data_IF_304393573694
#
_entry.id   IF_304393573694
#
_cell.length_a   1.000
_cell.length_b   1.000
_cell.length_c   1.000
_cell.angle_alpha   90.00
_cell.angle_beta   90.00
_cell.angle_gamma   90.00
#
_symmetry.space_group_name_H-M   'P 1'
#
loop_
_entity.id
_entity.type
_entity.pdbx_description
1 polymer ?
#
# COMPACT_ATOMS: atom_id res chain seq x y z
N UNK A 1 -15.87 5.11 -8.84
CA UNK A 1 -14.13 4.64 -9.41
C UNK A 1 -13.42 4.04 -8.15
N UNK A 2 -13.08 2.78 -8.36
CA UNK A 2 -12.70 1.65 -7.33
C UNK A 2 -11.17 1.86 -7.58
N UNK A 3 -10.56 1.81 -6.23
CA UNK A 3 -8.88 2.19 -6.23
C UNK A 3 -8.08 0.74 -6.65
N UNK A 4 -8.87 -0.19 -6.40
CA UNK A 4 -8.28 -1.31 -6.87
C UNK A 4 -9.13 -1.92 -7.87
N UNK A 5 -8.97 -1.26 -8.82
CA UNK A 5 -9.12 -2.02 -10.21
C UNK A 5 -8.31 -2.18 -10.57
N UNK A 6 -8.02 -3.68 -11.78
CA UNK A 6 -7.22 -3.63 -12.85
C UNK A 6 -7.06 -2.22 -13.63
N UNK A 7 -6.32 -1.86 -13.97
CA UNK A 7 -5.93 -0.61 -14.84
C UNK A 7 -5.55 -1.21 -16.56
N UNK A 8 -5.28 -2.45 -16.42
CA UNK A 8 -5.25 -3.46 -17.54
C UNK A 8 -6.01 -4.52 -18.12
N UNK A 9 -7.68 -4.61 -17.49
CA UNK A 9 -8.87 -4.79 -17.86
C UNK A 9 -9.80 -4.18 -18.43
N UNK A 10 -9.85 -3.93 -19.62
CA UNK A 10 -10.97 -2.94 -20.53
C UNK A 10 -12.45 -3.98 -19.97
N UNK A 11 -12.96 -3.96 -19.23
CA UNK A 11 -13.92 -4.40 -18.85
C UNK A 11 -15.08 -4.22 -19.97
N UNK A 12 -15.10 -5.48 -20.80
CA UNK A 12 -16.43 -5.68 -22.11
C UNK A 12 -17.73 -5.41 -21.04
N UNK A 13 -18.89 -4.77 -22.14
CA UNK A 13 -19.88 -4.62 -21.65
C UNK A 13 -20.46 -3.58 -20.65
N UNK A 14 -20.71 -2.09 -21.88
CA UNK A 14 -21.62 -1.11 -20.92
C UNK A 14 -21.73 -0.40 -22.30
N UNK A 15 -23.31 -0.45 -22.78
CA UNK A 15 -23.94 0.16 -23.93
C UNK A 15 -23.65 1.85 -23.88
N UNK A 16 -22.52 2.19 -22.97
CA UNK A 16 -22.37 4.70 -23.55
C UNK A 16 -21.70 4.49 -24.21
N UNK A 17 -21.37 4.57 -25.67
CA UNK A 17 -20.15 4.98 -26.36
C UNK A 17 -19.17 6.23 -25.22
N UNK A 18 -19.99 7.31 -25.01
CA UNK A 18 -19.39 8.54 -24.48
C UNK A 18 -18.59 7.97 -23.00
N UNK A 19 -19.09 7.30 -22.23
CA UNK A 19 -18.84 7.04 -20.77
C UNK A 19 -17.45 6.01 -21.04
N UNK A 20 -17.96 5.12 -22.01
CA UNK A 20 -16.92 4.35 -22.07
C UNK A 20 -15.58 4.76 -22.77
N UNK A 21 -15.29 5.66 -23.51
CA UNK A 21 -13.93 6.70 -23.96
C UNK A 21 -13.88 7.54 -23.32
N UNK A 22 -14.83 8.06 -22.35
CA UNK A 22 -13.95 9.02 -20.78
C UNK A 22 -13.56 7.94 -19.83
N UNK A 23 -13.91 6.70 -19.70
CA UNK A 23 -13.39 5.80 -19.02
C UNK A 23 -11.76 5.30 -19.24
N UNK A 24 -12.22 4.57 -20.68
CA UNK A 24 -11.05 3.99 -21.34
C UNK A 24 -9.63 5.16 -21.64
N UNK A 25 -10.17 6.76 -21.63
CA UNK A 25 -9.27 7.99 -21.67
C UNK A 25 -8.48 7.76 -20.21
N UNK A 26 -9.67 7.89 -19.32
CA UNK A 26 -9.40 8.25 -17.88
C UNK A 26 -8.15 7.06 -17.63
N UNK A 27 -8.58 5.54 -17.81
CA UNK A 27 -7.80 4.22 -17.47
C UNK A 27 -6.19 4.60 -18.21
N UNK A 28 -6.35 4.92 -19.38
CA UNK A 28 -4.88 5.06 -20.21
C UNK A 28 -4.23 6.41 -19.85
N UNK A 29 -4.45 7.52 -19.01
CA UNK A 29 -4.05 8.44 -18.18
C UNK A 29 -3.47 7.71 -16.82
N UNK A 30 -4.25 7.41 -16.42
CA UNK A 30 -4.35 6.41 -15.23
C UNK A 30 -2.94 5.16 -15.42
N UNK A 31 -3.04 4.81 -16.06
CA UNK A 31 -1.64 3.55 -16.73
C UNK A 31 -0.56 4.21 -17.05
N UNK A 32 -0.55 4.73 -18.10
CA UNK A 32 0.42 5.59 -18.51
C UNK A 32 1.18 6.69 -17.82
N UNK A 33 0.60 7.54 -16.80
CA UNK A 33 1.01 8.80 -15.92
C UNK A 33 1.94 8.20 -15.22
N UNK A 34 3.09 8.44 -14.62
CA UNK A 34 3.46 8.19 -13.67
C UNK A 34 3.20 8.58 -12.60
N UNK A 35 2.80 8.24 -11.28
CA UNK A 35 2.12 8.76 -9.88
C UNK A 35 3.32 8.89 -9.10
N UNK A 36 3.81 10.03 -8.44
CA UNK A 36 4.70 10.37 -7.98
C UNK A 36 4.14 10.25 -6.34
N UNK A 37 2.99 10.33 -6.31
CA UNK A 37 2.27 10.75 -4.79
C UNK A 37 1.24 10.20 -4.50
N UNK A 38 1.13 9.15 -3.75
CA UNK A 38 -0.12 8.72 -3.03
C UNK A 38 -0.29 8.86 -1.88
N UNK A 39 -1.21 9.62 -0.76
CA UNK A 39 -1.80 10.50 0.19
C UNK A 39 -2.83 9.85 0.51
N UNK A 40 -3.07 9.15 1.88
CA UNK A 40 -4.73 8.59 2.14
C UNK A 40 -5.08 8.26 3.07
N UNK A 41 -6.41 7.91 3.63
CA UNK A 41 -6.51 7.01 4.49
C UNK A 41 -7.26 5.37 4.23
N UNK A 42 -6.84 4.65 4.20
CA UNK A 42 -7.27 3.59 3.93
C UNK A 42 -8.48 2.59 4.67
N UNK A 43 -9.13 1.91 4.34
CA UNK A 43 -10.17 1.10 5.01
C UNK A 43 -9.70 0.41 5.90
N UNK A 44 -10.01 0.70 7.13
CA UNK A 44 -9.48 -0.76 8.39
C UNK A 44 -9.78 -1.92 8.20
N UNK A 45 -10.48 -2.44 7.29
CA UNK A 45 -10.84 -3.88 7.18
C UNK A 45 -10.29 -4.98 7.41
N UNK A 46 -10.22 -6.11 8.43
CA UNK A 46 -9.55 -7.07 8.64
C UNK A 46 -10.14 -8.21 8.01
N UNK A 47 -11.31 -8.45 6.95
CA UNK A 47 -12.10 -9.36 6.44
C UNK A 47 -12.45 -8.74 4.71
N UNK A 48 -11.29 -8.63 4.20
CA UNK A 48 -11.08 -8.39 2.71
C UNK A 48 -10.66 -9.19 1.75
N UNK A 49 -10.76 -10.43 2.53
CA UNK A 49 -10.80 -11.79 1.39
C UNK A 49 -11.73 -11.15 0.31
N UNK A 50 -11.29 -11.60 -1.26
CA UNK A 50 -12.20 -10.82 -2.51
C UNK A 50 -12.26 -9.79 -2.46
N UNK A 51 -11.88 -9.13 -1.57
CA UNK A 51 -12.25 -7.50 -1.98
C UNK A 51 -10.56 -6.35 -2.49
N UNK A 52 -9.45 -7.25 -2.73
CA UNK A 52 -8.39 -7.17 -3.23
C UNK A 52 -8.52 -6.90 -4.83
N UNK A 53 -9.43 -7.03 -5.87
CA UNK A 53 -9.43 -7.32 -7.14
C UNK A 53 -7.93 -8.15 -7.60
N UNK A 54 -7.41 -7.34 -8.18
CA UNK A 54 -6.19 -7.54 -8.97
C UNK A 54 -4.86 -7.15 -8.36
N UNK A 55 -5.31 -7.00 -6.82
CA UNK A 55 -3.74 -7.01 -5.92
C UNK A 55 -4.09 -8.34 -5.33
N UNK A 56 -4.90 -8.70 -5.03
CA UNK A 56 -5.58 -10.46 -4.10
C UNK A 56 -4.89 -11.64 -5.14
N UNK A 57 -5.90 -11.16 -6.42
CA UNK A 57 -5.84 -12.23 -7.64
C UNK A 57 -5.09 -11.72 -8.72
N UNK A 58 -4.39 -13.14 -9.15
CA UNK A 58 -3.77 -13.31 -10.42
C UNK A 58 -4.64 -12.74 -11.61
N UNK A 59 -4.45 -11.96 -12.00
CA UNK A 59 -4.74 -11.23 -13.86
C UNK A 59 -5.05 -12.24 -14.90
N UNK A 60 -5.45 -13.00 -15.56
CA UNK A 60 -5.72 -13.26 -16.70
C UNK A 60 -4.56 -13.63 -17.68
N UNK A 61 -3.90 -14.70 -17.55
CA UNK A 61 -2.91 -14.39 -18.59
C UNK A 61 -1.22 -14.50 -17.83
N UNK A 62 -1.24 -14.59 -16.80
CA UNK A 62 0.32 -15.57 -16.19
C UNK A 62 1.34 -14.21 -15.39
N UNK A 63 0.44 -13.39 -14.56
CA UNK A 63 1.42 -12.37 -13.75
C UNK A 63 0.90 -12.63 -12.07
N UNK A 64 2.02 -13.19 -11.45
CA UNK A 64 1.48 -13.38 -9.96
C UNK A 64 0.68 -12.24 -8.94
N UNK A 65 -0.17 -12.39 -8.43
CA UNK A 65 -0.71 -11.38 -7.66
C UNK A 65 0.45 -9.99 -6.81
N UNK A 66 -0.46 -9.35 -7.33
CA UNK A 66 0.58 -8.15 -6.35
C UNK A 66 1.11 -7.99 -5.07
N UNK A 67 0.22 -8.33 -4.81
CA UNK A 67 0.14 -9.23 -3.03
C UNK A 67 1.62 -10.00 -2.62
N UNK A 68 1.93 -10.64 -3.64
CA UNK A 68 2.88 -11.52 -3.34
C UNK A 68 4.02 -10.91 -2.77
N UNK A 69 4.54 -9.34 -4.02
CA UNK A 69 5.45 -8.29 -3.27
C UNK A 69 5.66 -8.41 -1.70
N UNK A 70 4.70 -8.22 -1.16
CA UNK A 70 4.26 -8.51 0.68
C UNK A 70 4.74 -9.31 1.23
N UNK A 71 4.79 -10.65 0.80
CA UNK A 71 4.85 -11.93 1.07
C UNK A 71 6.34 -12.45 1.49
N UNK A 72 6.95 -12.90 2.48
CA UNK A 72 8.19 -13.74 2.61
C UNK A 72 8.07 -14.89 3.00
N UNK A 73 9.07 -15.82 2.23
CA UNK A 73 9.19 -17.07 2.66
C UNK A 73 9.75 -17.52 3.88
N UNK A 74 8.72 -18.62 4.35
CA UNK A 74 8.99 -19.19 5.76
C UNK A 74 8.43 -18.29 6.92
N UNK A 75 7.31 -17.25 6.26
CA UNK A 75 6.43 -16.24 6.96
C UNK A 75 5.02 -16.99 7.80
N UNK A 76 4.59 -18.09 7.12
CA UNK A 76 3.89 -18.91 7.29
C UNK A 76 2.68 -18.53 7.76
N UNK A 77 1.63 -18.67 8.85
CA UNK A 77 0.68 -18.52 9.99
C UNK A 77 0.18 -16.84 10.48
N UNK A 78 1.70 -16.10 9.98
CA UNK A 78 1.58 -14.86 9.95
C UNK A 78 0.96 -14.10 8.81
N UNK A 79 1.13 -15.08 7.62
CA UNK A 79 0.75 -13.73 6.31
C UNK A 79 -1.20 -13.33 6.40
N UNK A 80 -1.81 -13.82 7.88
CA UNK A 80 -2.92 -13.73 7.42
C UNK A 80 -3.11 -11.89 7.61
N UNK A 81 -2.47 -11.01 8.63
CA UNK A 81 -1.75 -9.47 8.38
C UNK A 81 -2.00 -9.21 7.07
N UNK A 82 -1.81 -9.49 5.94
CA UNK A 82 -1.77 -9.66 4.21
C UNK A 82 -2.92 -9.56 3.88
N UNK A 83 -3.83 -9.53 4.67
CA UNK A 83 -6.03 -9.41 3.87
C UNK A 83 -6.37 -8.65 4.76
N UNK A 84 -5.82 -7.81 5.82
CA UNK A 84 -6.53 -6.37 5.83
C UNK A 84 -6.08 -5.76 4.67
N UNK A 85 -7.32 -4.99 4.22
CA UNK A 85 -8.05 -3.64 2.82
C UNK A 85 -6.65 -3.55 3.06
N UNK A 86 -6.03 -2.04 4.12
CA UNK A 86 -5.36 -1.60 3.80
C UNK A 86 -4.19 -2.07 3.33
N UNK A 87 -3.85 -3.30 3.61
CA UNK A 87 -2.50 -4.22 3.25
C UNK A 87 -2.45 -4.24 1.26
N UNK A 88 -3.89 -4.15 0.90
CA UNK A 88 -4.08 -3.90 -0.40
C UNK A 88 -3.64 -2.51 -1.12
N UNK A 89 -4.23 -1.50 -0.12
CA UNK A 89 -3.77 -0.17 -0.57
C UNK A 89 -2.63 0.14 -0.90
N UNK A 90 -2.04 -0.20 0.48
CA UNK A 90 -0.53 -0.21 0.65
C UNK A 90 -0.16 -0.96 -0.66
N UNK A 91 0.12 -2.25 -1.00
CA UNK A 91 0.51 -2.98 -2.02
C UNK A 91 0.34 -2.16 -3.59
N UNK A 92 -0.51 -1.64 -3.89
CA UNK A 92 -1.72 -1.19 -4.91
C UNK A 92 -0.21 0.45 -5.08
N UNK A 93 -0.70 1.30 -3.81
CA UNK A 93 0.11 2.32 -3.64
C UNK A 93 1.79 2.03 -4.25
N UNK A 94 2.24 1.44 -3.66
CA UNK A 94 3.67 1.13 -3.78
C UNK A 94 4.24 0.32 -5.09
N UNK A 95 2.96 -0.39 -5.44
CA UNK A 95 3.26 -0.92 -7.03
C UNK A 95 3.19 0.32 -8.05
N UNK A 96 2.29 1.14 -7.80
CA UNK A 96 1.58 2.25 -8.77
C UNK A 96 2.82 3.41 -8.54
N UNK A 97 3.52 3.58 -7.56
CA UNK A 97 4.61 4.49 -7.48
C UNK A 97 5.78 4.01 -7.85
N UNK A 98 6.43 3.18 -7.32
CA UNK A 98 7.81 2.32 -7.29
C UNK A 98 8.29 1.19 -8.11
N UNK A 99 7.23 1.01 -8.62
CA UNK A 99 7.19 -0.67 -9.55
C UNK A 99 7.04 -0.67 -10.88
N UNK A 100 5.63 0.05 -11.36
CA UNK A 100 4.73 0.00 -12.33
C UNK A 100 5.81 1.20 -13.01
N UNK A 101 6.76 2.33 -13.13
CA UNK A 101 7.29 2.50 -14.52
C UNK A 101 8.94 2.75 -13.79
N UNK A 102 9.45 1.89 -14.92
CA UNK A 102 11.37 1.25 -14.68
C UNK A 102 11.66 2.50 -14.90
N UNK A 103 11.62 3.72 -15.45
CA UNK A 103 12.15 4.71 -15.89
C UNK A 103 11.58 6.12 -14.50
N UNK A 104 10.39 5.88 -14.20
CA UNK A 104 10.14 6.61 -13.13
C UNK A 104 9.56 5.83 -12.00
N UNK A 105 10.03 6.00 -10.82
CA UNK A 105 10.28 4.79 -9.87
C UNK A 105 10.24 5.94 -8.75
N UNK A 106 10.40 7.33 -8.81
CA UNK A 106 10.58 7.83 -7.46
C UNK A 106 9.22 8.47 -7.18
N UNK A 107 8.87 9.30 -5.77
CA UNK A 107 7.66 9.32 -5.37
C UNK A 107 8.10 9.52 -3.84
N UNK A 108 6.45 9.56 -3.16
CA UNK A 108 5.91 9.34 -1.48
C UNK A 108 4.61 8.48 -1.85
N UNK A 109 4.71 7.24 -0.63
CA UNK A 109 3.58 6.55 -0.34
C UNK A 109 3.12 7.60 1.78
N UNK A 110 2.22 7.74 1.70
CA UNK A 110 1.74 8.15 3.21
C UNK A 110 0.33 7.56 3.28
N UNK A 111 0.58 7.11 4.16
CA UNK A 111 -1.21 7.07 5.21
C UNK A 111 -0.87 6.26 6.33
N UNK A 112 -2.23 7.28 6.74
CA UNK A 112 -2.80 6.80 8.35
C UNK A 112 -3.36 4.83 8.17
N UNK A 113 -2.84 4.41 8.94
CA UNK A 113 -3.86 2.70 9.14
C UNK A 113 -3.23 2.32 10.19
N UNK A 114 -4.04 0.76 10.81
CA UNK A 114 -3.43 0.17 11.80
C UNK A 114 -1.71 -0.28 11.49
N UNK A 115 -1.71 0.03 12.57
CA UNK A 115 0.30 0.08 13.22
C UNK A 115 0.92 -1.01 13.33
N UNK A 116 0.17 -2.56 13.32
CA UNK A 116 0.51 -3.34 13.99
C UNK A 116 1.52 -4.21 12.68
N UNK A 117 1.39 -4.09 11.47
CA UNK A 117 2.33 -4.60 10.51
C UNK A 117 3.69 -3.65 10.73
N UNK A 118 3.80 -2.46 11.41
CA UNK A 118 5.00 -2.13 11.59
C UNK A 118 6.43 -2.46 12.91
N UNK A 119 5.84 -3.42 13.44
CA UNK A 119 6.56 -4.41 14.60
C UNK A 119 6.26 -5.78 14.74
N UNK A 120 4.84 -6.28 13.84
CA UNK A 120 4.41 -7.30 14.36
C UNK A 120 5.08 -8.58 13.46
N UNK A 121 4.93 -9.85 13.75
CA UNK A 121 5.29 -10.90 12.75
C UNK A 121 5.00 -10.66 10.96
N UNK A 122 3.55 -10.35 11.14
CA UNK A 122 2.91 -10.11 9.83
C UNK A 122 3.26 -9.30 8.86
N UNK A 123 3.81 -8.20 8.96
CA UNK A 123 4.07 -7.69 8.39
C UNK A 123 5.94 -7.54 8.02
N UNK A 124 6.60 -8.74 7.94
CA UNK A 124 7.50 -8.67 7.82
C UNK A 124 8.01 -8.66 6.43
N UNK A 125 7.51 -9.02 5.75
CA UNK A 125 7.33 -9.13 4.49
C UNK A 125 6.99 -7.76 3.41
N UNK A 126 6.59 -6.99 4.09
CA UNK A 126 6.26 -5.64 4.15
C UNK A 126 7.21 -4.86 4.28
N UNK A 127 7.71 -5.03 5.45
CA UNK A 127 9.03 -4.25 5.95
C UNK A 127 9.99 -4.29 5.15
N UNK A 128 10.33 -5.60 4.65
CA UNK A 128 11.49 -6.07 3.81
C UNK A 128 11.32 -5.59 2.53
N UNK A 129 10.18 -5.45 1.92
CA UNK A 129 10.01 -5.11 0.29
C UNK A 129 10.42 -3.35 0.86
N UNK A 130 9.57 -2.53 1.99
CA UNK A 130 9.46 -1.00 2.24
C UNK A 130 11.58 -1.12 1.95
N UNK A 131 11.93 -1.71 3.01
CA UNK A 131 13.35 -1.52 3.01
C UNK A 131 14.04 -1.40 1.87
N UNK A 132 14.01 -2.52 1.13
CA UNK A 132 14.55 -2.60 0.20
C UNK A 132 14.21 -1.29 -1.35
N UNK A 133 13.04 -1.27 -1.30
CA UNK A 133 12.68 -0.31 -2.01
C UNK A 133 12.59 1.16 -1.60
N UNK A 134 12.75 1.55 -0.81
CA UNK A 134 12.51 2.96 -0.56
C UNK A 134 13.76 3.29 0.11
N UNK A 135 14.13 4.97 -0.01
CA UNK A 135 15.44 5.74 0.42
C UNK A 135 15.04 5.97 1.78
N UNK A 136 14.07 6.47 2.12
CA UNK A 136 13.94 7.00 3.82
C UNK A 136 12.42 6.62 3.98
N UNK A 137 11.95 6.20 5.22
CA UNK A 137 10.51 6.46 5.68
C UNK A 137 10.55 7.03 6.97
N UNK A 138 9.06 7.43 7.69
CA UNK A 138 8.69 7.39 8.99
C UNK A 138 7.58 6.45 9.40
N UNK A 139 7.14 6.17 10.74
CA UNK A 139 6.38 5.83 11.33
C UNK A 139 6.14 6.64 12.47
N UNK A 140 4.95 6.86 12.18
CA UNK A 140 4.36 8.12 13.94
C UNK A 140 3.63 7.30 14.07
N UNK A 141 3.70 7.00 15.30
CA UNK A 141 2.71 6.37 16.24
C UNK A 141 1.58 7.28 16.92
N UNK A 142 0.48 6.96 16.60
CA UNK A 142 -0.11 7.85 17.30
C UNK A 142 -1.40 7.44 18.16
N UNK A 143 -0.79 6.09 18.52
CA UNK A 143 -1.29 5.28 19.55
C UNK A 143 -0.25 4.68 20.60
N UNK A 144 0.37 5.89 21.06
CA UNK A 144 1.37 5.45 22.00
C UNK A 144 0.96 4.40 23.68
N UNK A 145 -0.82 4.53 24.04
CA UNK A 145 -0.98 3.65 24.98
C UNK A 145 -1.48 1.90 24.55
N UNK A 146 -1.30 2.01 23.01
CA UNK A 146 -1.47 0.40 22.12
C UNK A 146 -2.79 0.19 22.14
N UNK A 147 -3.17 -0.81 22.47
CA UNK A 147 -4.28 -1.63 22.09
C UNK A 147 -5.53 -1.05 22.98
N UNK A 148 -6.84 -0.91 22.47
CA UNK A 148 -7.87 -0.72 23.37
C UNK A 148 -7.54 0.75 24.85
N UNK A 149 -6.89 1.33 24.22
CA UNK A 149 -6.98 2.77 24.69
C UNK A 149 -7.90 3.96 24.57
N UNK A 150 -7.85 4.62 26.04
CA UNK A 150 -9.13 5.40 26.30
C UNK A 150 -9.90 5.85 24.97
N UNK A 151 -11.39 6.37 25.01
CA UNK A 151 -11.91 6.79 23.58
C UNK A 151 -11.18 8.66 23.39
N UNK A 152 -10.80 8.92 24.50
CA UNK A 152 -10.48 10.53 24.66
C UNK A 152 -9.23 10.26 24.09
N UNK A 153 -8.41 9.58 24.00
CA UNK A 153 -7.43 9.37 23.84
C UNK A 153 -6.78 9.26 21.82
N UNK A 154 -7.73 8.25 21.23
CA UNK A 154 -8.05 7.75 20.08
C UNK A 154 -7.89 9.00 19.18
N UNK A 155 -7.12 9.11 17.87
CA UNK A 155 -7.50 10.00 16.90
C UNK A 155 -8.85 9.80 16.45
N UNK A 156 -8.81 8.46 15.84
CA UNK A 156 -10.87 8.04 15.93
C UNK A 156 -11.44 7.70 16.78
N UNK A 157 -12.40 7.93 17.06
CA UNK A 157 -12.97 7.53 18.76
C UNK A 157 -13.41 6.34 18.43
N UNK A 158 -13.79 6.04 17.42
CA UNK A 158 -14.33 4.71 16.87
C UNK A 158 -13.59 3.53 16.52
N UNK A 159 -12.41 3.72 16.23
CA UNK A 159 -11.14 2.97 16.48
C UNK A 159 -10.39 2.67 17.52
N UNK A 160 -10.53 1.31 17.87
CA UNK A 160 -10.12 0.97 18.49
C UNK A 160 -8.55 0.29 18.20
N UNK A 161 -8.06 0.35 17.11
CA UNK A 161 -7.19 -0.43 16.85
C UNK A 161 -5.81 0.82 17.34
N UNK A 162 -4.58 0.38 17.25
CA UNK A 162 -3.57 1.11 17.56
C UNK A 162 -3.17 1.76 15.69
N UNK A 163 -2.96 2.91 15.84
CA UNK A 163 -3.01 3.67 14.16
C UNK A 163 -1.31 4.53 14.23
N UNK A 164 -0.61 4.65 13.05
CA UNK A 164 0.12 5.22 13.21
C UNK A 164 0.21 6.06 11.37
N UNK A 165 0.62 6.94 11.27
CA UNK A 165 1.36 7.55 10.00
C UNK A 165 2.37 6.93 9.15
N UNK A 166 2.58 6.67 8.23
CA UNK A 166 3.70 6.19 7.69
C UNK A 166 3.90 6.75 6.25
N UNK A 167 4.90 7.21 6.24
CA UNK A 167 5.52 8.05 4.78
C UNK A 167 6.92 6.93 4.36
N UNK A 168 6.94 6.68 3.06
CA UNK A 168 7.94 6.48 2.52
C UNK A 168 8.33 6.91 1.06
N UNK A 169 9.67 6.95 1.06
CA UNK A 169 10.01 7.71 -0.16
C UNK A 169 10.88 7.17 -0.46
N UNK A 170 10.99 7.26 -1.93
CA UNK A 170 12.00 7.14 -2.98
C UNK A 170 12.54 8.24 -3.97
N UNK A 171 13.90 8.08 -3.88
CA UNK A 171 14.12 9.42 -4.65
C UNK A 171 14.24 9.60 -6.01
N UNK A 172 14.36 10.77 -6.45
CA UNK A 172 15.23 11.02 -8.08
C UNK A 172 16.29 10.71 -8.01
N UNK A 173 16.61 10.29 -9.04
CA UNK A 173 18.16 10.46 -9.77
C UNK A 173 19.07 8.81 -9.08
N UNK A 174 18.59 8.42 -7.73
CA UNK A 174 18.65 6.77 -7.28
C UNK A 174 19.07 5.46 -7.90
N UNK A 175 20.00 4.86 -8.07
CA UNK A 175 20.10 3.63 -9.17
C UNK A 175 18.90 2.80 -8.39
N UNK A 176 18.16 1.80 -9.33
CA UNK A 176 17.21 0.87 -9.32
C UNK A 176 17.38 0.01 -7.82
N UNK A 177 18.29 0.03 -7.95
CA UNK A 177 19.22 -1.84 -7.08
C UNK A 177 20.29 -1.13 -6.68
N UNK A 178 20.33 -0.96 -5.32
CA UNK A 178 21.89 -0.53 -4.60
C UNK A 178 21.97 -1.78 -3.66
N UNK A 179 23.10 -2.86 -4.14
CA UNK A 179 23.18 -3.53 -3.59
C UNK A 179 23.74 -3.33 -1.77
N UNK A 180 22.61 -3.97 -0.48
CA UNK A 180 23.15 -3.82 0.34
C UNK A 180 22.23 -2.73 1.32
N UNK A 181 21.99 -1.65 0.75
CA UNK A 181 21.64 -0.14 0.89
C UNK A 181 20.32 -0.46 1.44
N UNK A 182 19.47 -0.25 2.59
CA UNK A 182 18.37 -0.84 3.16
C UNK A 182 17.52 1.10 3.75
N UNK A 183 16.04 1.11 3.43
CA UNK A 183 16.16 2.29 3.69
C UNK A 183 16.14 2.68 4.89
N UNK A 184 16.51 4.00 5.19
CA UNK A 184 16.56 4.69 6.98
C UNK A 184 15.14 4.69 7.26
N UNK A 185 15.04 4.16 8.18
CA UNK A 185 13.60 4.47 9.00
C UNK A 185 13.53 4.70 10.68
N UNK A 186 12.93 6.37 10.41
CA UNK A 186 12.40 6.75 11.32
C UNK A 186 11.51 6.53 12.10
N UNK A 187 11.56 6.42 13.57
CA UNK A 187 10.38 6.15 14.41
C UNK A 187 9.96 7.17 15.40
N UNK A 188 8.97 7.94 15.76
CA UNK A 188 8.37 8.71 17.07
C UNK A 188 6.72 8.57 17.18
N UNK A 189 6.75 8.27 18.51
CA UNK A 189 5.37 8.33 18.73
C UNK A 189 5.06 9.97 19.39
N UNK A 190 3.62 10.27 18.97
CA UNK A 190 3.23 11.58 19.38
C UNK A 190 2.80 10.82 21.16
N UNK A 191 3.00 12.39 21.82
CA UNK A 191 3.36 12.08 23.58
C UNK A 191 1.59 13.71 23.28
N UNK A 192 0.92 13.57 24.19
CA UNK A 192 -0.06 14.43 24.23
C UNK A 192 -0.91 13.82 25.58
#
# INVERSE_FOLDING_TARGET
TDTLDNPFVEDEYLTYDALAASRRRANRIKASTPVNVVIGNPPYDDKAENRGGWVEKRSHGQDAPLLDGFRLPGNGRYEHVLKNLYVYFWRWATWKVFDAHHNDRHGVVCFITPSGWTTGPGGRGMRSYLRRTCDEGWIINLSPEGHRADVATRVFPGVAQPLAICVFVRRAGEPAERAGRQARVHYRAVAG
#
